data_IF_524818789355
#
_entry.id   IF_524818789355
#
_cell.length_a   1.000
_cell.length_b   1.000
_cell.length_c   1.000
_cell.angle_alpha   90.00
_cell.angle_beta   90.00
_cell.angle_gamma   90.00
#
_symmetry.space_group_name_H-M   'P 1'
#
loop_
_entity.id
_entity.type
_entity.pdbx_description
1 polymer ?
#
# COMPACT_ATOMS: atom_id res chain seq x y z
N UNK A 1 -6.82 2.46 -2.25
CA UNK A 1 -6.29 1.58 -2.29
C UNK A 1 -7.54 0.43 -3.00
N UNK A 2 -8.97 0.94 -2.89
CA UNK A 2 -9.75 0.33 -3.44
C UNK A 2 -9.96 0.37 -4.98
N UNK A 3 -9.84 1.89 -5.41
CA UNK A 3 -9.80 2.09 -6.75
C UNK A 3 -8.28 1.35 -7.50
N UNK A 4 -7.23 0.97 -7.15
CA UNK A 4 -6.22 0.29 -7.63
C UNK A 4 -6.47 -0.99 -7.82
N UNK A 5 -7.58 -1.92 -6.95
CA UNK A 5 -7.68 -2.98 -7.07
C UNK A 5 -8.81 -3.14 -8.19
N UNK A 6 -9.96 -2.62 -8.07
CA UNK A 6 -10.30 -2.22 -9.19
C UNK A 6 -10.45 -1.56 -10.10
N UNK A 7 -8.76 -1.02 -10.76
CA UNK A 7 -8.81 -0.46 -12.06
C UNK A 7 -7.47 -1.44 -12.96
N UNK A 8 -6.38 -1.79 -11.54
CA UNK A 8 -5.21 -2.28 -11.78
C UNK A 8 -4.61 -3.44 -12.14
N UNK A 9 -6.02 -4.17 -11.66
CA UNK A 9 -6.11 -5.90 -10.98
C UNK A 9 -5.47 -5.87 -9.98
N UNK A 10 -4.99 -7.26 -9.55
CA UNK A 10 -3.77 -7.45 -8.42
C UNK A 10 -2.60 -7.29 -8.45
N UNK A 11 -2.36 -6.24 -8.25
CA UNK A 11 -1.06 -5.45 -8.47
C UNK A 11 -0.25 -5.93 -6.85
N UNK A 12 0.97 -5.71 -6.76
CA UNK A 12 2.04 -6.06 -6.03
C UNK A 12 2.20 -4.26 -5.61
N UNK A 13 1.96 -4.07 -4.41
CA UNK A 13 1.72 -2.38 -3.86
C UNK A 13 2.63 -2.75 -2.58
N UNK A 14 3.64 -1.28 -2.20
CA UNK A 14 4.23 -1.03 -1.32
C UNK A 14 3.64 0.52 -0.25
N UNK A 15 3.12 0.55 1.05
CA UNK A 15 2.72 1.03 0.97
C UNK A 15 3.98 1.92 2.57
N UNK A 16 4.34 2.54 2.28
CA UNK A 16 5.48 3.62 3.53
C UNK A 16 5.29 4.58 3.95
N UNK A 17 5.48 4.48 5.01
CA UNK A 17 4.90 5.37 6.21
C UNK A 17 6.03 6.28 6.99
N UNK A 18 5.75 8.01 7.13
CA UNK A 18 6.40 8.31 7.81
C UNK A 18 8.19 8.33 7.47
N UNK A 19 8.34 8.63 6.24
CA UNK A 19 9.73 8.37 5.53
C UNK A 19 10.04 9.27 6.20
N UNK A 20 11.62 9.21 6.37
CA UNK A 20 12.61 9.60 6.90
C UNK A 20 12.75 10.09 8.90
N UNK A 21 11.60 9.17 9.25
CA UNK A 21 11.77 9.21 10.54
C UNK A 21 11.79 7.81 11.53
N UNK A 22 12.56 7.43 12.48
CA UNK A 22 13.15 6.35 12.89
C UNK A 22 12.31 5.63 13.06
N UNK A 23 11.46 6.03 12.94
CA UNK A 23 9.84 4.76 12.71
C UNK A 23 8.90 4.46 11.79
N UNK A 24 9.90 4.30 10.34
CA UNK A 24 9.53 4.17 8.98
C UNK A 24 8.69 2.55 9.20
N UNK A 25 7.94 2.84 8.56
CA UNK A 25 7.18 1.43 8.34
C UNK A 25 6.63 1.34 7.04
N UNK A 26 6.95 -0.02 6.15
CA UNK A 26 6.19 -0.35 5.12
C UNK A 26 5.80 -1.95 4.84
N UNK A 27 4.85 -1.55 4.67
CA UNK A 27 3.29 -3.05 4.73
C UNK A 27 3.81 -3.49 3.03
N UNK A 28 4.10 -4.43 2.75
CA UNK A 28 3.50 -4.67 1.33
C UNK A 28 2.99 -6.13 1.32
N UNK A 29 2.56 -6.44 -0.09
CA UNK A 29 1.99 -7.07 -0.32
C UNK A 29 0.39 -6.96 -1.85
N UNK A 30 -0.19 -7.54 -2.00
CA UNK A 30 -1.39 -7.52 -3.01
C UNK A 30 -1.98 -6.37 -2.39
N UNK A 31 -2.96 -5.72 -3.41
CA UNK A 31 -3.86 -4.82 -3.52
C UNK A 31 -5.22 -5.48 -2.37
N UNK A 32 -5.80 -6.18 -2.18
CA UNK A 32 -6.35 -7.03 -1.11
C UNK A 32 -6.16 -7.53 -0.25
N UNK A 33 -4.84 -8.07 0.04
CA UNK A 33 -4.07 -8.52 1.19
C UNK A 33 -4.16 -7.20 1.74
N UNK A 34 -3.77 -5.54 1.18
CA UNK A 34 -3.30 -4.52 2.03
C UNK A 34 -4.56 -3.80 2.29
N UNK A 35 -6.04 -3.71 1.42
CA UNK A 35 -7.20 -3.46 2.05
C UNK A 35 -7.72 -4.46 3.26
N UNK A 36 -7.48 -5.65 3.26
CA UNK A 36 -7.75 -6.55 4.34
C UNK A 36 -7.17 -6.24 5.74
N UNK A 37 -5.57 -6.24 5.17
CA UNK A 37 -4.39 -5.68 6.69
C UNK A 37 -4.75 -4.31 7.28
N UNK A 38 -5.54 -3.10 6.30
CA UNK A 38 -5.64 -1.77 6.72
C UNK A 38 -7.13 -1.12 7.31
N UNK A 39 -7.59 -2.46 6.95
CA UNK A 39 -9.35 -2.24 7.42
C UNK A 39 -9.73 -1.77 9.09
N UNK A 40 -8.27 -2.84 9.67
CA UNK A 40 -8.45 -2.80 11.13
C UNK A 40 -7.49 -2.02 11.88
N UNK A 41 -6.55 -1.30 11.08
CA UNK A 41 -5.91 0.21 11.48
C UNK A 41 -5.47 1.67 10.70
N UNK A 42 -5.89 1.99 11.78
CA UNK A 42 -6.40 3.80 11.26
C UNK A 42 -4.26 3.98 10.83
N UNK A 43 -3.94 4.36 9.39
CA UNK A 43 -2.90 4.25 9.28
C UNK A 43 -3.00 6.04 9.04
N UNK A 44 -2.20 6.94 9.85
CA UNK A 44 -1.82 8.38 10.43
C UNK A 44 -0.60 8.88 9.69
N UNK A 45 -0.82 10.04 9.45
CA UNK A 45 0.19 10.68 8.70
C UNK A 45 1.08 10.55 7.24
N UNK A 46 1.91 11.29 6.84
CA UNK A 46 2.41 10.98 5.21
C UNK A 46 2.26 9.60 5.03
N UNK A 47 2.01 9.24 3.94
CA UNK A 47 1.98 7.74 2.93
C UNK A 47 2.15 7.75 1.53
N UNK A 48 3.36 7.06 1.32
CA UNK A 48 3.48 7.12 0.20
C UNK A 48 3.35 5.74 -0.18
N UNK A 49 2.64 5.51 -1.56
CA UNK A 49 2.21 4.22 -2.01
C UNK A 49 2.81 3.83 -3.23
N UNK A 50 3.61 3.05 -3.36
CA UNK A 50 4.39 2.37 -4.50
C UNK A 50 3.41 1.23 -5.43
N UNK A 51 3.31 1.27 -6.36
CA UNK A 51 2.07 0.12 -6.94
C UNK A 51 3.58 -0.39 -8.56
N UNK A 52 3.34 -1.64 -8.26
CA UNK A 52 4.03 -2.72 -9.53
C UNK A 52 3.56 -2.11 -11.22
N UNK A 53 4.23 -1.59 -11.66
CA UNK A 53 4.32 -1.14 -13.26
C UNK A 53 3.68 -2.21 -13.48
N UNK A 54 3.64 -2.26 -14.85
CA UNK A 54 2.64 -2.93 -16.00
C UNK A 54 3.97 -3.82 -16.45
N UNK A 55 3.29 -5.21 -16.70
CA UNK A 55 4.10 -6.71 -17.11
C UNK A 55 4.14 -6.06 -18.53
N UNK A 56 5.08 -6.30 -18.89
CA UNK A 56 5.36 -6.01 -20.77
C UNK A 56 5.09 -7.53 -21.53
#
# INVERSE_FOLDING_TARGET
>A
LDAIQHTLSDRQIVIAREMTKIFEEFIRGSAEELLHKLKSKTIKGEVTVLIQGSSR
#
